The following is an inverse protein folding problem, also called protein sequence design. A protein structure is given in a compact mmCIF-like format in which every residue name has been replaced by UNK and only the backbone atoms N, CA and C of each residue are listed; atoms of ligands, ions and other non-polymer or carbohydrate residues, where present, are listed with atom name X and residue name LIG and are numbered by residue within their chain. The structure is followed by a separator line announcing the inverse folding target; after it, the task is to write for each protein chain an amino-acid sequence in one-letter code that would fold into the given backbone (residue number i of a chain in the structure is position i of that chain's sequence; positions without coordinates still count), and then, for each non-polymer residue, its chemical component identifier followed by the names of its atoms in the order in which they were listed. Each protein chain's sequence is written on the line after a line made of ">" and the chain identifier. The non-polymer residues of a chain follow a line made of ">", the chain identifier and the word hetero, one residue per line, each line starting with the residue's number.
data_IF_100118236479
#
_entry.id   IF_100118236479
#
_cell.length_a   1.000
_cell.length_b   1.000
_cell.length_c   1.000
_cell.angle_alpha   90.00
_cell.angle_beta   90.00
_cell.angle_gamma   90.00
#
_symmetry.space_group_name_H-M   'P 1'
#
loop_
_entity.id
_entity.type
_entity.pdbx_description
1 polymer ?
#
# COMPACT_ATOMS: atom_id res chain seq x y z
N UNK A 1 46.15 -20.26 -11.27
CA UNK A 1 47.22 -20.23 -9.75
C UNK A 1 46.70 -20.11 -8.26
N UNK A 2 46.54 -20.89 -7.67
CA UNK A 2 45.76 -20.99 -6.30
C UNK A 2 46.80 -20.93 -5.42
N UNK A 3 46.28 -19.67 -4.41
CA UNK A 3 46.72 -18.93 -2.72
C UNK A 3 46.24 -19.11 -1.91
N UNK A 4 46.55 -19.93 -0.99
CA UNK A 4 46.04 -20.23 0.40
C UNK A 4 45.29 -19.01 1.57
N UNK A 5 44.28 -19.39 2.24
CA UNK A 5 44.55 -19.24 3.46
C UNK A 5 45.20 -18.91 4.52
N UNK A 6 45.10 -17.80 5.28
CA UNK A 6 45.28 -17.67 6.78
C UNK A 6 44.40 -17.26 7.08
N UNK A 7 44.16 -17.95 8.62
CA UNK A 7 42.99 -17.46 9.48
C UNK A 7 44.59 -16.48 10.70
N UNK A 8 43.43 -15.51 11.38
CA UNK A 8 43.88 -14.52 12.01
C UNK A 8 42.77 -14.33 13.01
N UNK A 9 42.80 -15.28 13.95
CA UNK A 9 41.24 -14.94 14.95
C UNK A 9 42.20 -13.38 15.87
N UNK A 10 41.45 -12.53 16.26
CA UNK A 10 41.07 -11.24 16.99
C UNK A 10 39.49 -12.08 18.07
N UNK A 11 39.67 -12.92 19.47
CA UNK A 11 38.69 -12.45 20.08
C UNK A 11 38.83 -11.32 20.65
N UNK A 12 37.58 -10.45 20.69
CA UNK A 12 36.66 -9.51 21.14
C UNK A 12 35.49 -10.10 21.92
N UNK A 13 35.40 -9.23 23.70
CA UNK A 13 34.53 -9.78 24.58
C UNK A 13 33.58 -9.55 23.83
N UNK A 14 32.33 -11.28 24.14
CA UNK A 14 30.84 -10.32 24.31
C UNK A 14 30.27 -9.38 25.52
N UNK A 15 29.93 -8.51 24.75
CA UNK A 15 29.37 -7.38 25.31
C UNK A 15 27.53 -7.91 25.25
N UNK A 16 26.99 -8.79 26.67
CA UNK A 16 25.91 -8.84 27.01
C UNK A 16 24.73 -7.78 26.90
N UNK A 17 24.48 -7.57 25.61
CA UNK A 17 23.10 -6.53 25.46
C UNK A 17 21.83 -6.70 26.14
N UNK A 18 21.44 -6.14 27.01
CA UNK A 18 20.54 -6.18 28.31
C UNK A 18 19.11 -6.18 26.90
N UNK A 19 18.75 -6.86 26.73
CA UNK A 19 17.68 -6.36 25.60
C UNK A 19 16.41 -5.46 26.82
N UNK A 20 16.57 -4.73 25.90
CA UNK A 20 15.28 -3.63 25.83
C UNK A 20 14.00 -3.92 25.56
N UNK A 21 13.09 -4.22 26.16
CA UNK A 21 11.71 -4.34 25.94
C UNK A 21 10.89 -3.30 25.46
N UNK A 22 10.46 -2.86 24.14
CA UNK A 22 10.35 -1.33 23.84
C UNK A 22 8.67 -1.82 23.41
N UNK A 23 8.45 -1.13 24.98
CA UNK A 23 6.55 -0.99 24.46
C UNK A 23 6.48 0.07 24.01
N UNK A 24 5.81 -0.09 22.43
CA UNK A 24 5.17 1.19 22.02
C UNK A 24 3.98 1.21 22.55
N UNK A 25 3.76 2.15 23.25
CA UNK A 25 2.69 2.71 23.92
C UNK A 25 1.75 4.06 22.92
N UNK A 26 1.14 4.04 21.82
CA UNK A 26 0.37 5.73 21.28
C UNK A 26 -0.51 5.75 22.30
N UNK A 27 0.15 6.04 23.29
CA UNK A 27 -1.26 7.21 24.31
C UNK A 27 -0.71 8.95 23.43
N UNK A 28 -1.45 9.14 22.91
CA UNK A 28 -1.34 10.54 21.81
C UNK A 28 -1.13 11.75 23.05
N UNK A 29 0.10 11.95 23.77
CA UNK A 29 0.68 13.00 24.35
C UNK A 29 1.36 13.72 23.15
N UNK A 30 1.17 15.41 23.49
CA UNK A 30 1.60 16.30 22.55
C UNK A 30 3.20 16.32 22.08
N UNK A 31 2.94 16.65 20.42
CA UNK A 31 4.28 16.52 20.48
C UNK A 31 4.84 16.34 18.39
N UNK A 32 4.76 17.69 17.94
CA UNK A 32 5.18 17.73 16.92
C UNK A 32 6.80 17.41 16.66
N UNK A 33 7.67 16.22 16.02
CA UNK A 33 8.80 16.31 15.72
C UNK A 33 10.01 17.08 16.28
N UNK A 34 10.16 17.39 17.45
CA UNK A 34 11.34 18.41 17.90
C UNK A 34 11.49 19.74 17.22
N UNK A 35 11.05 20.29 17.59
CA UNK A 35 11.63 21.45 16.39
C UNK A 35 13.07 22.06 16.58
N UNK A 36 13.69 22.20 15.84
CA UNK A 36 14.74 22.72 15.84
C UNK A 36 15.60 23.37 16.86
N UNK A 37 17.11 22.10 16.68
CA UNK A 37 17.92 22.84 17.57
C UNK A 37 18.32 24.25 18.41
N UNK A 38 17.86 24.78 19.27
CA UNK A 38 18.46 25.77 19.68
C UNK A 38 19.80 26.31 20.51
N UNK A 39 20.35 26.53 19.33
CA UNK A 39 21.46 27.42 19.72
C UNK A 39 21.55 28.65 20.36
N UNK A 40 22.24 28.45 21.08
CA UNK A 40 22.97 29.97 21.91
C UNK A 40 22.06 30.41 22.39
N UNK A 41 21.79 30.13 24.28
CA UNK A 41 21.70 31.22 25.15
C UNK A 41 20.92 32.56 25.62
N UNK A 42 20.27 32.97 26.85
CA UNK A 42 20.29 33.87 27.56
C UNK A 42 18.57 33.65 28.21
N UNK A 43 18.49 34.08 29.39
CA UNK A 43 17.63 33.80 30.11
C UNK A 43 16.32 34.98 30.62
N UNK A 44 15.21 35.05 30.33
CA UNK A 44 14.13 35.67 31.11
C UNK A 44 12.99 35.41 31.17
N UNK A 45 12.26 35.03 32.44
CA UNK A 45 10.66 35.06 32.49
C UNK A 45 9.64 35.83 32.06
N UNK A 46 8.80 35.22 32.21
CA UNK A 46 6.72 35.51 32.73
C UNK A 46 6.36 35.63 31.27
N UNK A 47 5.34 34.66 31.08
CA UNK A 47 4.51 34.60 30.12
C UNK A 47 3.60 33.13 30.17
N UNK A 48 2.75 33.19 30.83
CA UNK A 48 1.83 31.96 30.93
C UNK A 48 0.53 32.60 30.46
N UNK A 49 1.05 32.67 28.83
CA UNK A 49 -0.25 33.01 27.45
C UNK A 49 -0.74 31.52 27.37
N UNK A 50 -1.52 31.05 27.46
CA UNK A 50 -1.97 29.34 26.60
C UNK A 50 -1.27 29.00 25.80
N UNK A 51 -0.53 28.05 26.18
CA UNK A 51 -0.05 26.75 24.70
C UNK A 51 -1.00 26.33 24.49
N UNK A 52 -1.62 27.06 23.15
CA UNK A 52 -2.53 26.65 22.13
C UNK A 52 -1.79 25.55 21.38
N UNK A 53 -1.36 24.27 21.84
CA UNK A 53 -0.90 23.45 21.21
C UNK A 53 -1.98 23.00 20.10
N UNK A 54 -1.16 23.28 18.93
CA UNK A 54 -1.70 23.29 17.74
C UNK A 54 -2.18 21.70 17.33
N UNK A 55 -3.75 21.72 18.16
CA UNK A 55 -4.46 20.41 18.29
C UNK A 55 -4.45 20.24 16.66
N UNK A 56 -4.08 18.99 16.64
CA UNK A 56 -4.03 17.66 15.31
C UNK A 56 -5.48 17.46 15.01
N UNK A 57 -5.63 17.66 14.05
CA UNK A 57 -7.41 16.93 13.79
C UNK A 57 -6.99 16.03 12.27
N UNK A 58 -6.60 15.02 12.56
CA UNK A 58 -6.16 13.84 12.02
C UNK A 58 -7.71 13.25 11.45
N UNK A 59 -6.97 12.71 10.01
CA UNK A 59 -8.87 11.83 9.65
C UNK A 59 -8.75 10.36 10.55
N UNK A 60 -10.06 10.66 10.97
CA UNK A 60 -10.49 9.34 11.95
C UNK A 60 -10.56 8.56 10.54
N UNK A 61 -10.76 7.29 11.94
CA UNK A 61 -11.29 6.12 10.79
C UNK A 61 -12.87 6.52 10.88
N UNK A 62 -13.48 5.95 9.52
CA UNK A 62 -15.25 6.04 9.27
C UNK A 62 -16.21 5.92 10.84
N UNK A 63 -17.18 6.41 10.76
CA UNK A 63 -18.32 5.70 11.42
C UNK A 63 -18.55 4.35 10.09
N UNK A 64 -18.29 3.17 10.71
CA UNK A 64 -18.72 1.90 9.97
C UNK A 64 -20.02 1.88 9.18
N UNK A 65 -20.67 2.28 10.57
CA UNK A 65 -22.52 2.21 10.16
C UNK A 65 -22.86 2.98 9.24
N UNK A 66 -22.32 3.90 8.55
CA UNK A 66 -22.59 5.25 7.88
C UNK A 66 -21.85 4.60 6.11
N UNK A 67 -21.51 4.06 6.10
CA UNK A 67 -21.43 3.41 5.09
C UNK A 67 -22.09 3.96 3.99
N UNK A 68 -22.06 4.73 3.42
CA UNK A 68 -22.70 4.77 2.07
C UNK A 68 -23.21 4.05 0.32
N UNK A 69 -23.63 4.01 -0.22
CA UNK A 69 -23.47 3.81 -1.67
C UNK A 69 -22.46 4.73 -2.57
N UNK A 70 -21.82 4.30 -3.19
CA UNK A 70 -21.00 4.97 -4.04
C UNK A 70 -21.44 5.83 -5.09
N UNK A 71 -21.22 7.57 -4.84
CA UNK A 71 -21.90 8.23 -6.44
C UNK A 71 -21.43 7.59 -7.45
N UNK A 72 -21.75 7.40 -8.93
CA UNK A 72 -21.40 7.13 -10.19
C UNK A 72 -21.54 8.37 -10.94
N UNK A 73 -20.44 9.01 -10.86
CA UNK A 73 -20.36 10.62 -11.56
C UNK A 73 -20.73 10.12 -13.19
N UNK A 74 -20.62 9.20 -13.71
CA UNK A 74 -20.19 8.69 -14.89
C UNK A 74 -21.69 7.83 -15.61
N UNK A 75 -22.15 7.49 -14.40
CA UNK A 75 -23.62 6.59 -15.12
C UNK A 75 -23.08 5.17 -15.97
N UNK A 76 -21.51 4.90 -15.57
CA UNK A 76 -21.28 3.60 -16.33
C UNK A 76 -22.07 2.75 -16.04
N UNK A 77 -23.23 2.11 -17.23
CA UNK A 77 -23.98 1.27 -17.44
C UNK A 77 -23.56 -0.37 -16.41
N UNK A 78 -21.88 -0.43 -16.41
CA UNK A 78 -21.36 -1.85 -16.04
C UNK A 78 -21.06 -1.54 -14.39
N UNK A 79 -21.19 -0.34 -14.02
CA UNK A 79 -20.85 -0.65 -12.40
C UNK A 79 -22.11 -0.77 -11.92
N UNK A 80 -22.66 -2.10 -11.88
CA UNK A 80 -23.96 -2.50 -11.22
C UNK A 80 -24.13 -2.62 -9.69
N UNK A 81 -23.01 -2.62 -9.44
CA UNK A 81 -22.65 -2.78 -7.36
C UNK A 81 -21.93 -1.46 -7.16
N UNK A 82 -22.79 -0.57 -6.91
CA UNK A 82 -22.30 0.67 -5.86
C UNK A 82 -22.48 0.26 -4.60
N UNK A 83 -22.83 -0.31 -4.10
CA UNK A 83 -22.75 -0.70 -2.63
C UNK A 83 -21.93 -1.51 -2.25
N UNK A 84 -20.42 -0.68 -1.75
CA UNK A 84 -19.12 -1.77 -1.47
C UNK A 84 -18.94 -1.63 0.00
N UNK A 85 -20.13 -1.47 0.54
CA UNK A 85 -19.79 -1.35 2.00
C UNK A 85 -19.35 -2.83 2.59
N UNK A 86 -18.77 -3.05 3.44
CA UNK A 86 -18.15 -4.22 4.30
C UNK A 86 -19.44 -4.18 5.35
N UNK A 87 -19.67 -5.26 5.71
CA UNK A 87 -20.52 -5.61 6.52
C UNK A 87 -19.92 -5.05 7.62
N UNK A 88 -20.73 -4.85 8.77
CA UNK A 88 -20.16 -4.14 10.13
C UNK A 88 -21.43 -4.74 10.96
N UNK A 89 -21.11 -4.85 12.36
CA UNK A 89 -21.67 -5.65 13.55
C UNK A 89 -21.08 -4.21 14.78
N UNK A 90 -22.16 -3.51 15.08
CA UNK A 90 -21.77 -2.88 16.25
C UNK A 90 -21.35 -3.40 17.33
N UNK A 91 -21.66 -4.42 17.62
CA UNK A 91 -21.48 -5.41 18.25
C UNK A 91 -20.43 -6.07 18.54
N UNK A 92 -19.98 -6.11 17.36
CA UNK A 92 -18.34 -6.66 17.46
C UNK A 92 -17.02 -5.62 17.92
N UNK A 93 -16.49 -5.19 18.77
CA UNK A 93 -15.60 -4.29 19.11
C UNK A 93 -14.21 -4.11 18.28
N UNK A 94 -13.83 -3.22 17.81
CA UNK A 94 -13.06 -3.07 16.66
C UNK A 94 -11.84 -2.91 17.92
N UNK A 95 -11.17 -3.94 18.05
CA UNK A 95 -9.78 -4.03 18.64
C UNK A 95 -8.66 -2.89 18.26
N UNK A 96 -7.93 -2.42 19.15
CA UNK A 96 -6.70 -2.07 18.94
C UNK A 96 -5.64 -2.67 18.18
N UNK A 97 -4.70 -2.01 17.37
CA UNK A 97 -3.80 -2.85 16.28
C UNK A 97 -3.39 -3.46 17.41
N UNK A 98 -2.46 -4.73 17.62
CA UNK A 98 -1.53 -4.99 18.08
C UNK A 98 0.04 -5.92 16.93
N UNK A 99 0.74 -5.17 17.26
CA UNK A 99 1.96 -5.70 16.27
C UNK A 99 2.44 -6.88 16.37
N UNK A 100 2.60 -8.07 14.90
CA UNK A 100 2.92 -9.20 15.41
C UNK A 100 3.93 -9.67 16.23
N UNK A 101 4.18 -10.51 17.31
CA UNK A 101 5.15 -11.22 17.77
C UNK A 101 6.63 -11.11 17.12
N UNK A 102 7.38 -10.70 17.78
CA UNK A 102 9.26 -10.74 17.50
C UNK A 102 9.40 -11.97 16.99
N UNK A 103 8.79 -13.37 17.14
CA UNK A 103 9.08 -14.54 17.14
C UNK A 103 8.39 -15.13 15.60
N UNK A 104 7.12 -13.95 15.27
CA UNK A 104 6.59 -14.23 13.66
C UNK A 104 7.74 -14.27 12.57
N UNK A 105 7.59 -15.00 11.77
CA UNK A 105 8.07 -15.12 10.35
C UNK A 105 8.33 -13.93 9.65
N UNK A 106 9.54 -13.57 9.42
CA UNK A 106 9.30 -12.69 8.30
C UNK A 106 9.05 -13.09 6.95
N UNK A 107 8.46 -11.97 6.20
CA UNK A 107 7.71 -11.86 4.85
C UNK A 107 8.61 -11.88 3.78
N UNK A 108 8.98 -12.52 2.93
CA UNK A 108 9.91 -12.35 2.22
C UNK A 108 9.34 -11.86 0.21
N UNK A 109 8.52 -11.02 0.19
CA UNK A 109 7.65 -10.71 -1.19
C UNK A 109 8.60 -10.99 -2.57
N UNK A 110 8.57 -11.95 -3.26
CA UNK A 110 8.96 -12.66 -4.37
C UNK A 110 8.74 -11.46 -5.41
N UNK A 111 9.77 -11.39 -6.24
CA UNK A 111 9.39 -10.56 -7.58
C UNK A 111 8.52 -11.56 -8.45
N UNK A 112 7.71 -11.29 -9.02
CA UNK A 112 6.25 -12.08 -9.31
C UNK A 112 6.66 -12.69 -11.05
N UNK A 113 8.17 -12.44 -11.45
CA UNK A 113 8.69 -12.72 -12.82
C UNK A 113 9.10 -13.69 -12.39
N UNK A 114 9.91 -14.12 -11.26
CA UNK A 114 10.87 -15.27 -11.01
C UNK A 114 9.98 -16.13 -9.83
N UNK A 115 9.04 -15.69 -9.43
CA UNK A 115 8.51 -17.45 -8.45
C UNK A 115 8.59 -18.66 -9.64
N UNK A 116 8.29 -19.43 -8.91
CA UNK A 116 8.25 -20.85 -8.91
C UNK A 116 7.25 -21.50 -9.10
N UNK A 117 7.42 -23.29 -9.77
CA UNK A 117 6.03 -23.34 -9.70
C UNK A 117 5.14 -23.70 -7.94
N UNK A 118 6.03 -24.05 -7.47
CA UNK A 118 5.45 -24.18 -5.95
C UNK A 118 5.08 -23.12 -5.48
N UNK A 119 5.64 -21.97 -5.42
CA UNK A 119 5.15 -20.64 -5.19
C UNK A 119 4.08 -20.28 -5.95
N UNK A 120 3.89 -20.35 -7.19
CA UNK A 120 2.49 -20.27 -7.94
C UNK A 120 1.21 -20.88 -7.43
N UNK A 121 1.34 -22.45 -7.46
CA UNK A 121 0.52 -23.53 -6.71
C UNK A 121 0.15 -22.85 -5.42
N UNK A 122 0.92 -22.31 -4.80
CA UNK A 122 0.06 -22.07 -3.56
C UNK A 122 -0.21 -20.41 -3.85
N UNK A 123 -0.16 -19.60 -4.07
CA UNK A 123 -0.66 -18.39 -4.33
C UNK A 123 -2.00 -18.78 -5.22
N UNK A 124 -2.35 -19.65 -6.02
CA UNK A 124 -3.11 -20.22 -6.86
C UNK A 124 -4.21 -20.63 -5.63
N UNK A 125 -3.60 -21.52 -5.14
CA UNK A 125 -4.62 -21.89 -3.89
C UNK A 125 -5.58 -20.62 -2.73
N UNK A 126 -4.30 -20.31 -2.62
CA UNK A 126 -4.86 -19.05 -1.32
C UNK A 126 -5.65 -18.07 -2.02
N UNK A 127 -5.72 -17.64 -3.37
CA UNK A 127 -7.10 -17.10 -3.89
C UNK A 127 -7.98 -17.98 -4.68
N UNK A 128 -8.09 -19.30 -4.68
CA UNK A 128 -8.81 -19.91 -4.91
C UNK A 128 -9.98 -19.89 -3.73
N UNK A 129 -9.31 -20.49 -2.55
CA UNK A 129 -9.84 -20.58 -1.34
C UNK A 129 -10.41 -19.25 -0.74
N UNK A 130 -9.66 -17.84 -1.23
CA UNK A 130 -10.80 -16.70 -0.88
C UNK A 130 -11.64 -16.44 -1.47
N UNK A 131 -11.79 -16.73 -3.26
CA UNK A 131 -12.90 -16.88 -3.70
C UNK A 131 -14.04 -17.99 -3.44
N UNK A 132 -13.94 -18.68 -2.82
CA UNK A 132 -14.44 -19.87 -2.72
C UNK A 132 -15.19 -19.76 -1.19
N UNK A 133 -15.04 -18.72 -0.29
CA UNK A 133 -15.37 -18.12 1.14
C UNK A 133 -17.24 -17.53 0.56
N UNK A 134 -17.79 -17.37 1.26
CA UNK A 134 -19.61 -16.76 1.22
C UNK A 134 -19.36 -15.24 1.04
N UNK A 135 -19.58 -14.72 -0.29
CA UNK A 135 -19.70 -13.15 -0.21
C UNK A 135 -19.54 -12.25 1.05
N UNK A 136 -20.32 -12.72 2.06
CA UNK A 136 -20.52 -12.21 3.02
C UNK A 136 -19.65 -12.22 4.27
N UNK A 137 -18.60 -13.35 4.12
CA UNK A 137 -17.43 -13.41 5.06
C UNK A 137 -16.28 -12.64 4.81
N UNK A 138 -16.19 -11.47 5.68
CA UNK A 138 -15.03 -9.82 5.45
C UNK A 138 -13.31 -10.24 5.01
N UNK A 139 -13.44 -11.68 4.77
CA UNK A 139 -11.87 -12.25 3.92
C UNK A 139 -12.43 -12.29 2.80
N UNK A 140 -13.34 -12.81 2.05
CA UNK A 140 -14.00 -13.12 0.78
C UNK A 140 -12.97 -12.14 0.22
N UNK A 141 -12.75 -12.67 -1.73
CA UNK A 141 -12.56 -11.99 -2.53
C UNK A 141 -12.96 -10.73 -2.33
N UNK A 142 -14.95 -10.42 -2.74
CA UNK A 142 -15.60 -9.64 -3.04
C UNK A 142 -15.41 -8.34 -1.71
N UNK A 143 -15.28 -8.98 -0.51
CA UNK A 143 -15.25 -7.68 0.79
C UNK A 143 -13.59 -7.48 0.76
N UNK A 144 -12.44 -7.75 0.06
CA UNK A 144 -11.47 -7.42 0.08
C UNK A 144 -11.49 -6.10 -0.82
N UNK A 145 -11.79 -6.76 -2.33
CA UNK A 145 -12.45 -5.78 -3.10
C UNK A 145 -13.05 -4.13 -2.46
N UNK A 146 -14.78 -4.65 -2.19
CA UNK A 146 -14.91 -3.80 -1.34
C UNK A 146 -14.31 -2.61 -0.12
N UNK A 147 -13.61 -3.29 0.63
CA UNK A 147 -12.94 -2.69 1.43
C UNK A 147 -11.62 -1.13 0.79
N UNK A 148 -11.24 -1.51 -0.37
CA UNK A 148 -10.66 -0.66 -1.14
C UNK A 148 -12.05 0.40 -1.89
N UNK A 149 -12.73 0.00 -2.60
CA UNK A 149 -14.00 1.21 -2.79
C UNK A 149 -14.53 1.76 -2.02
N UNK A 150 -15.07 1.45 -0.51
CA UNK A 150 -15.63 2.02 0.11
C UNK A 150 -14.28 3.24 0.38
N UNK A 151 -12.69 3.13 0.79
CA UNK A 151 -12.31 3.97 1.27
C UNK A 151 -11.74 5.00 0.29
N UNK A 152 -11.94 4.52 -0.95
CA UNK A 152 -11.51 5.57 -2.30
C UNK A 152 -13.11 6.17 -3.48
N UNK A 153 -13.54 5.60 -3.12
CA UNK A 153 -14.67 6.01 -4.14
C UNK A 153 -15.91 6.78 -3.08
N UNK A 154 -15.31 7.40 -1.88
CA UNK A 154 -16.31 8.36 -1.06
C UNK A 154 -17.61 7.69 -0.20
N UNK A 155 -17.39 6.25 -0.45
CA UNK A 155 -18.26 5.59 0.67
C UNK A 155 -18.55 6.15 1.81
N UNK A 156 -17.63 6.71 2.56
CA UNK A 156 -17.58 7.22 3.86
C UNK A 156 -17.19 8.51 4.19
N UNK A 157 -18.26 9.13 4.99
CA UNK A 157 -17.72 10.53 5.71
C UNK A 157 -16.68 10.99 6.63
N UNK A 158 -15.83 11.89 6.58
CA UNK A 158 -15.20 12.10 7.50
C UNK A 158 -15.86 12.74 9.08
N UNK A 159 -15.39 12.15 9.99
CA UNK A 159 -16.40 12.90 11.39
C UNK A 159 -15.79 14.06 11.96
N UNK A 160 -17.11 14.49 12.27
CA UNK A 160 -17.10 16.03 12.20
C UNK A 160 -17.41 16.77 11.31
N UNK A 161 -17.22 17.03 9.93
CA UNK A 161 -17.02 17.11 8.33
C UNK A 161 -18.56 16.83 7.85
N UNK A 162 -19.49 16.80 7.84
CA UNK A 162 -20.32 16.23 7.37
C UNK A 162 -19.96 16.62 5.83
N UNK A 163 -20.47 15.54 4.50
CA UNK A 163 -20.59 15.67 3.47
C UNK A 163 -19.18 16.10 3.01
N UNK A 164 -18.45 16.06 3.83
CA UNK A 164 -16.43 15.84 3.47
C UNK A 164 -16.33 14.59 2.92
N UNK A 165 -15.91 13.53 1.91
CA UNK A 165 -16.01 12.28 1.79
C UNK A 165 -14.35 11.85 2.62
N UNK A 166 -14.30 10.88 2.89
CA UNK A 166 -13.19 10.50 2.95
C UNK A 166 -12.30 9.66 1.55
N UNK A 167 -11.53 10.33 1.66
CA UNK A 167 -10.42 9.76 -0.16
C UNK A 167 -8.50 9.82 0.45
N UNK A 168 -8.56 8.31 0.48
CA UNK A 168 -7.33 8.02 0.51
C UNK A 168 -6.39 8.32 -0.75
N UNK A 169 -6.59 8.75 -1.45
CA UNK A 169 -5.92 8.70 -2.61
C UNK A 169 -5.70 9.88 -2.44
N UNK A 170 -4.98 10.84 -3.58
CA UNK A 170 -3.92 12.29 -3.83
C UNK A 170 -3.96 12.83 -2.17
N UNK A 171 -3.47 12.20 -1.32
CA UNK A 171 -3.21 12.93 -0.16
C UNK A 171 -1.77 11.53 -0.01
N UNK A 172 -1.49 12.33 1.54
CA UNK A 172 -0.36 11.26 2.37
C UNK A 172 -0.94 9.99 3.09
N UNK A 173 -2.12 9.71 3.05
CA UNK A 173 -2.82 8.78 3.26
C UNK A 173 -2.51 7.25 2.70
N UNK A 174 -2.31 8.02 1.25
CA UNK A 174 -2.28 6.58 0.11
C UNK A 174 -1.09 5.66 0.50
N UNK A 175 0.28 5.69 0.66
CA UNK A 175 0.78 4.85 0.97
C UNK A 175 1.00 3.81 2.50
N UNK A 176 0.16 4.59 4.02
CA UNK A 176 0.22 3.54 5.15
C UNK A 176 -1.03 3.26 4.92
N UNK A 177 -2.00 3.54 4.24
CA UNK A 177 -3.44 3.32 3.91
C UNK A 177 -3.10 1.59 3.21
N UNK A 178 -2.94 1.64 2.00
CA UNK A 178 -2.34 0.62 1.51
C UNK A 178 -1.42 -0.17 1.91
N UNK A 179 -0.40 0.15 2.67
CA UNK A 179 0.46 -0.92 3.22
C UNK A 179 -0.52 -1.58 4.43
N UNK A 180 -1.57 -1.19 5.13
CA UNK A 180 -2.19 -1.69 6.07
C UNK A 180 -2.93 -2.55 4.97
N UNK A 181 -3.87 -2.50 3.82
CA UNK A 181 -5.05 -3.04 3.29
C UNK A 181 -3.80 -4.30 2.62
N UNK A 182 -2.76 -4.33 2.42
CA UNK A 182 -1.74 -5.15 1.88
C UNK A 182 -1.71 -6.17 3.02
N UNK A 183 -1.19 -5.55 4.11
CA UNK A 183 -1.11 -6.44 5.32
C UNK A 183 -1.67 -6.99 5.74
N UNK A 184 -3.03 -6.58 5.99
CA UNK A 184 -3.89 -7.97 6.09
C UNK A 184 -4.25 -8.68 5.02
N UNK A 185 -4.39 -8.61 3.52
CA UNK A 185 -5.04 -9.05 2.29
C UNK A 185 -3.74 -10.51 2.56
N UNK A 186 -2.56 -9.93 2.82
CA UNK A 186 -1.10 -11.10 2.85
C UNK A 186 -1.46 -12.39 4.24
N UNK A 187 -1.61 -11.48 5.23
CA UNK A 187 -1.94 -12.75 6.40
C UNK A 187 -3.54 -13.08 6.15
N UNK A 188 -4.51 -12.97 5.38
CA UNK A 188 -5.68 -13.67 5.26
C UNK A 188 -5.58 -14.80 4.18
N UNK A 189 -4.70 -14.26 3.06
CA UNK A 189 -4.14 -15.48 2.50
C UNK A 189 -3.42 -16.67 2.78
N UNK A 190 -2.58 -16.18 3.45
CA UNK A 190 -1.91 -17.09 3.94
C UNK A 190 -2.36 -18.17 5.44
N UNK A 191 -3.40 -17.11 5.68
CA UNK A 191 -4.66 -17.97 6.93
C UNK A 191 -5.42 -19.29 6.10
N UNK A 192 -5.88 -18.61 4.79
CA UNK A 192 -6.71 -19.59 4.38
C UNK A 192 -5.84 -20.89 3.92
N UNK A 193 -4.66 -20.69 3.65
CA UNK A 193 -3.77 -22.13 3.32
C UNK A 193 -3.03 -22.73 4.39
N UNK A 194 -2.96 -22.40 5.58
CA UNK A 194 -2.61 -22.31 6.50
C UNK A 194 -0.64 -22.69 6.82
N UNK A 195 -0.50 -21.19 6.19
CA UNK A 195 0.70 -21.04 5.97
C UNK A 195 1.46 -19.55 6.35
N UNK A 196 1.37 -19.39 7.54
CA UNK A 196 2.12 -18.06 8.12
C UNK A 196 3.18 -17.15 7.31
N UNK A 197 3.97 -18.21 6.67
CA UNK A 197 4.85 -17.67 6.07
C UNK A 197 4.48 -16.96 4.80
N UNK A 198 3.42 -17.57 4.10
CA UNK A 198 2.79 -16.94 2.89
C UNK A 198 3.34 -14.95 2.97
N UNK A 199 3.96 -14.79 1.59
CA UNK A 199 4.66 -13.47 1.33
C UNK A 199 3.43 -12.91 -0.11
N UNK A 200 2.79 -11.99 -0.65
CA UNK A 200 2.61 -11.72 -1.42
C UNK A 200 3.71 -11.28 -3.05
N UNK A 201 3.25 -11.77 -4.04
CA UNK A 201 4.39 -11.49 -4.73
C UNK A 201 4.42 -10.02 -5.39
N UNK A 202 5.41 -9.37 -5.54
CA UNK A 202 4.87 -7.74 -5.92
C UNK A 202 5.28 -7.88 -7.46
N UNK A 203 4.53 -6.77 -8.39
CA UNK A 203 5.09 -6.88 -9.99
C UNK A 203 6.31 -5.82 -9.79
N UNK A 204 7.69 -6.14 -10.37
CA UNK A 204 8.30 -5.64 -10.01
C UNK A 204 9.13 -5.00 -11.77
N UNK A 205 8.71 -4.01 -12.05
CA UNK A 205 8.10 -2.87 -13.10
C UNK A 205 9.05 -1.86 -13.37
N UNK A 206 9.92 -2.09 -11.63
CA UNK A 206 10.93 -1.15 -11.83
C UNK A 206 12.30 -1.70 -12.52
N UNK A 207 12.07 -3.33 -12.61
CA UNK A 207 13.36 -3.78 -13.40
C UNK A 207 12.81 -4.53 -14.91
N UNK A 208 13.64 -3.86 -15.52
CA UNK A 208 12.80 -4.12 -17.00
C UNK A 208 12.75 -6.06 -17.72
N UNK A 209 13.34 -6.91 -16.97
CA UNK A 209 12.59 -8.38 -16.93
C UNK A 209 11.17 -8.33 -16.36
N UNK A 210 10.75 -7.49 -15.52
CA UNK A 210 9.49 -7.43 -15.14
C UNK A 210 8.59 -6.65 -15.16
N UNK A 211 8.58 -5.75 -15.94
CA UNK A 211 7.98 -4.71 -16.80
C UNK A 211 6.63 -5.40 -17.70
N UNK A 212 6.91 -6.67 -18.24
CA UNK A 212 5.88 -7.35 -18.38
C UNK A 212 4.52 -7.91 -17.46
N UNK A 213 3.52 -7.70 -17.55
CA UNK A 213 2.59 -8.38 -17.23
C UNK A 213 2.81 -9.71 -16.83
N UNK A 214 3.19 -10.23 -15.78
CA UNK A 214 3.49 -11.73 -14.74
C UNK A 214 2.89 -12.47 -15.19
N UNK A 215 3.33 -13.70 -16.59
CA UNK A 215 2.43 -14.48 -16.98
C UNK A 215 1.74 -15.58 -15.80
N UNK A 216 1.82 -15.52 -14.30
CA UNK A 216 0.90 -16.17 -13.76
C UNK A 216 -0.36 -15.90 -13.95
N UNK A 217 -0.34 -14.45 -14.14
CA UNK A 217 -2.28 -13.86 -14.56
C UNK A 217 -2.32 -13.96 -15.43
N UNK A 218 -2.09 -14.64 -16.51
CA UNK A 218 -2.30 -15.06 -18.09
C UNK A 218 -3.12 -16.00 -18.52
N UNK A 219 -3.26 -17.44 -17.15
CA UNK A 219 -3.45 -18.17 -17.78
C UNK A 219 -5.25 -18.03 -17.61
N UNK A 220 -6.37 -18.42 -18.09
CA UNK A 220 -7.92 -18.37 -17.92
C UNK A 220 -8.50 -19.48 -17.32
N UNK A 221 -7.77 -20.07 -16.95
CA UNK A 221 -8.03 -21.32 -16.01
C UNK A 221 -7.51 -21.24 -14.57
N UNK A 222 -6.71 -20.31 -14.13
CA UNK A 222 -6.11 -19.84 -12.91
C UNK A 222 -7.20 -19.12 -11.97
N UNK A 223 -7.08 -18.96 -11.01
CA UNK A 223 -7.94 -18.07 -9.54
C UNK A 223 -7.33 -16.74 -10.58
N UNK A 224 -5.93 -16.81 -10.92
CA UNK A 224 -5.23 -15.37 -10.71
C UNK A 224 -5.81 -14.45 -11.87
N UNK A 225 -6.26 -15.09 -12.79
CA UNK A 225 -6.94 -14.41 -14.31
C UNK A 225 -8.03 -13.23 -13.71
N UNK A 226 -8.27 -12.35 -14.81
CA UNK A 226 -9.00 -11.34 -14.98
C UNK A 226 -9.23 -11.23 -16.12
N UNK A 227 -10.70 -11.47 -16.47
CA UNK A 227 -11.12 -11.09 -18.49
C UNK A 227 -11.45 -9.84 -18.66
N UNK A 228 -11.21 -8.71 -17.85
CA UNK A 228 -11.45 -7.12 -17.44
C UNK A 228 -10.49 -6.73 -17.73
N UNK A 229 -9.09 -7.67 -18.31
CA UNK A 229 -7.66 -6.35 -18.60
C UNK A 229 -7.90 -6.40 -20.21
N UNK A 230 -6.77 -5.26 -20.31
CA UNK A 230 -7.17 -5.19 -21.68
C UNK A 230 -5.93 -6.17 -22.32
N UNK A 231 -6.57 -6.61 -23.44
CA UNK A 231 -6.06 -7.59 -24.16
C UNK A 231 -4.84 -7.13 -25.25
N UNK A 232 -4.57 -5.76 -25.19
CA UNK A 232 -3.34 -5.39 -26.42
C UNK A 232 -2.27 -4.93 -24.59
N UNK A 233 -2.08 -5.20 -23.83
CA UNK A 233 -1.60 -5.12 -22.57
C UNK A 233 -1.06 -5.96 -22.00
N UNK A 234 -1.63 -7.29 -22.51
CA UNK A 234 -1.18 -8.75 -22.28
C UNK A 234 0.42 -8.96 -22.66
N UNK A 235 1.30 -10.13 -21.96
CA UNK A 235 2.66 -10.11 -22.78
C UNK A 235 2.57 -10.90 -23.92
N UNK A 236 3.15 -10.70 -24.78
CA UNK A 236 5.06 -9.87 -24.55
C UNK A 236 4.72 -8.20 -23.99
N UNK A 237 3.65 -7.58 -24.40
CA UNK A 237 3.56 -5.94 -24.18
C UNK A 237 4.43 -5.70 -22.60
N UNK A 238 5.18 -4.42 -23.03
CA UNK A 238 5.92 -3.98 -21.82
C UNK A 238 5.20 -2.61 -21.32
N UNK A 239 4.64 -2.48 -20.02
CA UNK A 239 3.94 -1.72 -19.63
C UNK A 239 4.66 -0.27 -19.71
N UNK A 240 3.31 0.86 -19.99
CA UNK A 240 4.04 1.81 -20.06
C UNK A 240 3.53 2.98 -18.66
N UNK A 241 4.87 3.25 -18.23
CA UNK A 241 4.23 3.80 -16.98
C UNK A 241 4.54 5.13 -16.60
N UNK A 242 4.42 5.60 -18.32
CA UNK A 242 3.69 7.04 -18.45
C UNK A 242 2.43 6.69 -19.33
N UNK A 243 1.25 6.39 -18.95
CA UNK A 243 0.44 5.78 -20.02
C UNK A 243 -0.63 6.82 -19.77
N UNK A 244 -0.64 6.98 -20.57
CA UNK A 244 -1.90 8.29 -20.98
C UNK A 244 -3.28 8.24 -21.55
N UNK A 245 -4.64 8.26 -20.88
CA UNK A 245 -5.83 7.59 -21.64
C UNK A 245 -6.23 8.20 -23.21
N UNK A 246 -5.16 8.75 -23.74
CA UNK A 246 -5.32 9.38 -25.12
C UNK A 246 -5.01 8.44 -26.18
N UNK A 247 -4.01 7.38 -25.18
CA UNK A 247 -3.73 6.10 -26.11
C UNK A 247 -4.57 5.09 -25.90
N UNK A 248 -5.75 5.15 -25.65
CA UNK A 248 -6.81 4.12 -26.05
C UNK A 248 -7.97 4.42 -27.13
N UNK A 249 -7.84 5.68 -26.89
CA UNK A 249 -9.24 6.26 -28.33
C UNK A 249 -8.69 6.32 -29.70
N UNK A 250 -7.24 6.81 -29.65
CA UNK A 250 -6.73 7.19 -31.14
C UNK A 250 -7.03 6.11 -32.20
N UNK A 251 -6.89 4.79 -31.52
CA UNK A 251 -6.36 3.41 -32.64
C UNK A 251 -5.48 3.66 -33.28
N UNK A 252 -4.48 4.54 -33.09
CA UNK A 252 -3.09 5.29 -33.29
C UNK A 252 -2.60 5.29 -32.19
N UNK A 253 -1.31 4.19 -32.23
CA UNK A 253 0.11 3.98 -31.17
C UNK A 253 0.34 5.24 -30.77
N UNK A 254 0.10 5.65 -29.66
CA UNK A 254 0.64 7.02 -28.92
C UNK A 254 2.17 7.44 -29.69
N UNK A 255 2.22 7.97 -30.56
CA UNK A 255 3.61 8.61 -31.27
C UNK A 255 4.28 7.60 -30.94
N UNK A 256 4.72 6.48 -31.72
CA UNK A 256 5.57 5.49 -31.40
C UNK A 256 6.78 6.19 -30.87
N UNK A 257 7.15 6.79 -29.71
CA UNK A 257 8.21 6.70 -29.18
C UNK A 257 9.57 6.60 -29.80
N UNK A 258 10.18 7.01 -30.48
CA UNK A 258 11.43 6.00 -30.98
C UNK A 258 12.63 5.35 -29.91
N UNK A 259 12.22 5.97 -28.60
CA UNK A 259 12.72 5.22 -27.50
C UNK A 259 12.15 4.41 -26.75
N UNK A 260 13.28 3.14 -26.82
CA UNK A 260 12.78 1.97 -26.11
C UNK A 260 11.72 2.09 -24.86
N UNK A 261 11.02 1.24 -24.81
CA UNK A 261 9.56 1.27 -23.81
C UNK A 261 10.41 1.05 -22.30
N UNK A 262 11.63 0.25 -22.22
CA UNK A 262 12.15 0.29 -21.31
C UNK A 262 12.84 1.07 -20.63
N UNK A 263 13.81 2.14 -21.98
CA UNK A 263 14.42 3.10 -21.16
C UNK A 263 13.19 4.16 -20.55
N UNK A 264 11.89 4.38 -21.32
CA UNK A 264 11.11 5.16 -20.66
C UNK A 264 10.85 4.96 -19.88
N UNK A 265 10.35 3.68 -19.08
CA UNK A 265 9.84 3.45 -18.09
C UNK A 265 10.92 3.21 -16.50
N UNK A 266 11.81 3.49 -16.77
CA UNK A 266 13.37 3.91 -16.28
C UNK A 266 13.09 4.90 -16.11
N UNK A 267 13.81 5.99 -17.07
CA UNK A 267 12.87 7.28 -17.14
C UNK A 267 12.17 8.13 -15.65
N UNK A 268 11.11 7.38 -16.17
CA UNK A 268 9.94 7.43 -15.15
C UNK A 268 10.42 7.34 -13.76
N UNK A 269 10.64 6.02 -13.41
CA UNK A 269 11.23 5.36 -12.07
C UNK A 269 11.88 6.68 -11.50
N UNK A 270 13.03 6.97 -12.30
CA UNK A 270 14.07 7.63 -11.39
C UNK A 270 13.23 9.00 -11.58
N UNK A 271 12.83 9.53 -12.46
CA UNK A 271 12.08 11.04 -11.95
C UNK A 271 11.11 10.59 -10.48
N UNK A 272 10.19 9.83 -10.46
CA UNK A 272 9.32 9.46 -9.23
C UNK A 272 10.36 9.47 -8.11
N UNK A 273 11.31 8.39 -8.13
CA UNK A 273 11.94 8.33 -6.94
C UNK A 273 12.83 9.37 -6.71
N UNK A 274 13.28 10.32 -7.35
CA UNK A 274 14.46 11.12 -7.08
C UNK A 274 13.24 12.66 -6.79
N UNK A 275 12.70 13.05 -7.61
CA UNK A 275 11.45 14.08 -7.28
C UNK A 275 10.61 14.18 -6.30
N UNK A 276 10.44 13.08 -5.43
CA UNK A 276 9.81 13.40 -4.98
C UNK A 276 10.41 13.31 -3.72
N UNK A 277 12.13 13.08 -3.50
CA UNK A 277 12.65 13.65 -2.74
C UNK A 277 13.38 15.29 -1.89
N UNK A 278 12.69 15.83 -3.31
CA UNK A 278 12.53 16.92 -3.41
C UNK A 278 11.20 18.00 -3.26
N UNK A 279 10.34 17.76 -2.28
CA UNK A 279 9.26 18.14 -1.98
C UNK A 279 9.58 19.42 -1.10
N UNK A 280 10.00 20.85 -1.94
CA UNK A 280 10.82 21.89 -0.98
C UNK A 280 9.19 22.05 0.13
N UNK A 281 9.94 22.00 0.97
CA UNK A 281 9.07 22.54 2.23
C UNK A 281 8.76 24.07 2.20
N UNK A 282 7.72 24.23 2.01
CA UNK A 282 7.12 25.88 1.31
C UNK A 282 7.13 26.32 -0.29
N UNK A 283 6.10 26.60 -0.65
CA UNK A 283 5.06 27.27 -1.01
C UNK A 283 3.62 27.67 -1.42
N UNK A 284 3.23 27.11 0.17
CA UNK A 284 1.35 27.93 0.09
C UNK A 284 2.14 29.64 -0.60
N UNK A 285 2.53 29.93 -1.71
CA UNK A 285 1.93 31.43 -2.06
C UNK A 285 0.44 31.63 -1.93
N UNK A 286 0.10 32.69 -1.40
CA UNK A 286 -1.15 33.52 -1.12
C UNK A 286 -1.69 33.40 -2.68
N UNK A 287 -2.90 33.25 -2.55
CA UNK A 287 -3.97 34.19 -3.96
C UNK A 287 -4.92 34.38 -3.49
N UNK A 288 -5.33 35.56 -2.95
CA UNK A 288 -6.99 36.12 -2.34
C UNK A 288 -7.60 35.42 -3.55
#
# INVERSE_FOLDING_TARGET
>A
MPSSLQALGRNLPLHRSKKASYILSCKATDGRRDVLLRLAGGVATAGLSELRGALAKPIQSPDFGKCQPIDDPDKIPQVKDTMCCPKYDDRIPIPDFKLPPLSSPLRVRPAAHLVDRNYLAKYEKAVKLMKELPDDDPRSFSQQWHVHCAYCEGAYEQIGYPKLKIDIHRSWLFFPWHRLYLYFYERILGNLIDDDTFALPFWNWDAPHGMTLPVMYTGESSPLYDSKRNPMHLPPAIVNLDYNHKDYHSGTDPKISTEDPIDLNLKVMYRQGRSQEFLPLGSLTNSL
#
